data_IF_711818709709
#
_entry.id   IF_711818709709
#
_cell.length_a   1.000
_cell.length_b   1.000
_cell.length_c   1.000
_cell.angle_alpha   90.00
_cell.angle_beta   90.00
_cell.angle_gamma   90.00
#
_symmetry.space_group_name_H-M   'P 1'
#
loop_
_entity.id
_entity.type
_entity.pdbx_description
1 polymer ?
#
# COMPACT_ATOMS: atom_id res chain seq x y z
N UNK A 1 -34.41 19.63 44.24
CA UNK A 1 -33.70 20.50 43.46
C UNK A 1 -32.55 19.45 42.24
N UNK A 2 -33.70 19.32 41.02
CA UNK A 2 -32.36 18.23 40.85
C UNK A 2 -31.61 18.86 39.35
N UNK A 3 -30.30 18.79 39.25
CA UNK A 3 -29.33 19.56 38.94
C UNK A 3 -29.48 18.99 37.31
N UNK A 4 -29.21 19.59 36.09
CA UNK A 4 -29.01 19.19 34.51
C UNK A 4 -27.42 18.15 34.87
N UNK A 5 -28.03 17.24 33.68
CA UNK A 5 -27.55 15.42 33.32
C UNK A 5 -26.58 16.31 31.93
N UNK A 6 -25.46 17.08 32.25
CA UNK A 6 -24.48 17.44 30.96
C UNK A 6 -25.12 15.57 29.72
N UNK A 7 -25.91 15.50 28.91
CA UNK A 7 -24.99 14.72 27.91
C UNK A 7 -24.13 15.34 26.91
N UNK A 8 -23.57 14.97 27.25
CA UNK A 8 -22.25 15.19 25.55
C UNK A 8 -22.54 14.76 24.59
N UNK A 9 -22.80 14.76 23.82
CA UNK A 9 -22.87 14.37 22.06
C UNK A 9 -21.53 13.08 21.79
N UNK A 10 -22.75 12.25 21.53
CA UNK A 10 -21.47 10.96 21.01
C UNK A 10 -21.41 11.48 19.44
N UNK A 11 -20.15 11.95 19.46
CA UNK A 11 -19.64 12.02 17.59
C UNK A 11 -19.49 10.93 16.84
N UNK A 12 -19.88 10.78 15.91
CA UNK A 12 -20.46 9.57 15.41
C UNK A 12 -19.26 9.44 14.30
N UNK A 13 -18.76 8.44 13.78
CA UNK A 13 -17.35 8.18 12.95
C UNK A 13 -17.80 7.95 11.59
N UNK A 14 -16.88 8.94 10.93
CA UNK A 14 -16.83 9.14 9.27
C UNK A 14 -15.70 9.00 8.36
N UNK A 15 -16.08 8.78 7.43
CA UNK A 15 -15.52 8.08 5.92
C UNK A 15 -15.50 8.88 4.92
N UNK A 16 -14.34 8.71 4.12
CA UNK A 16 -14.49 9.78 2.59
C UNK A 16 -13.88 8.74 1.41
N UNK A 17 -14.57 8.80 0.25
CA UNK A 17 -14.49 8.06 -1.04
C UNK A 17 -14.72 8.67 -1.77
N UNK A 18 -13.94 9.05 -3.18
CA UNK A 18 -13.70 9.65 -3.90
C UNK A 18 -13.99 8.48 -5.81
N UNK A 19 -14.46 8.63 -6.87
CA UNK A 19 -14.17 8.47 -7.92
C UNK A 19 -14.43 8.72 -8.82
N UNK A 20 -14.77 8.80 -10.40
CA UNK A 20 -14.40 7.83 -11.20
C UNK A 20 -13.95 7.76 -12.42
N UNK A 21 -14.56 6.51 -13.43
CA UNK A 21 -13.40 6.29 -15.07
C UNK A 21 -13.79 8.15 -15.63
N UNK A 22 -12.56 8.08 -16.21
CA UNK A 22 -12.35 9.25 -16.54
C UNK A 22 -12.47 9.43 -18.84
N UNK A 23 -12.45 8.13 -19.11
CA UNK A 23 -12.31 8.52 -20.69
C UNK A 23 -13.29 9.38 -21.50
N UNK A 24 -14.72 9.84 -20.84
CA UNK A 24 -15.69 10.42 -21.80
C UNK A 24 -16.06 11.71 -21.19
N UNK A 25 -15.23 12.19 -20.66
CA UNK A 25 -15.45 13.64 -19.36
C UNK A 25 -14.95 14.92 -20.22
N UNK A 26 -12.51 14.75 -20.71
CA UNK A 26 -11.84 15.49 -21.36
C UNK A 26 -12.96 16.23 -22.40
N UNK A 27 -13.53 15.34 -23.26
CA UNK A 27 -13.57 15.86 -24.64
C UNK A 27 -14.74 16.76 -24.47
N UNK A 28 -15.51 17.23 -23.17
CA UNK A 28 -16.70 18.27 -23.24
C UNK A 28 -16.44 19.36 -22.24
N UNK A 29 -15.08 19.07 -21.38
CA UNK A 29 -14.51 20.48 -20.89
C UNK A 29 -13.72 21.21 -21.26
N UNK A 30 -12.99 21.08 -22.61
CA UNK A 30 -12.21 21.56 -23.50
C UNK A 30 -12.83 22.70 -24.43
N UNK A 31 -13.92 22.52 -24.77
CA UNK A 31 -15.08 23.53 -25.54
C UNK A 31 -15.42 24.44 -24.91
N UNK A 32 -15.11 24.63 -23.45
CA UNK A 32 -16.29 25.31 -22.73
C UNK A 32 -15.66 26.92 -21.86
N UNK A 33 -13.73 26.54 -21.68
CA UNK A 33 -13.36 27.50 -21.03
C UNK A 33 -14.00 27.68 -19.69
N UNK A 34 -14.19 26.60 -19.10
CA UNK A 34 -14.69 27.09 -17.66
C UNK A 34 -13.14 26.89 -16.51
N UNK A 35 -13.43 27.52 -15.46
CA UNK A 35 -12.65 26.84 -14.19
C UNK A 35 -12.84 25.42 -13.85
N UNK A 36 -11.72 24.74 -13.41
CA UNK A 36 -11.70 23.45 -12.80
C UNK A 36 -12.40 23.56 -11.32
N UNK A 37 -13.62 22.49 -11.58
CA UNK A 37 -14.43 22.46 -10.12
C UNK A 37 -14.11 20.42 -10.04
N UNK A 38 -13.92 20.22 -8.63
CA UNK A 38 -13.80 19.43 -8.06
C UNK A 38 -15.16 18.15 -8.38
N UNK A 39 -15.24 17.97 -9.64
CA UNK A 39 -16.47 16.97 -10.42
C UNK A 39 -16.86 15.84 -9.69
N UNK A 40 -18.13 15.84 -9.41
CA UNK A 40 -18.52 14.62 -8.48
C UNK A 40 -18.65 13.42 -8.81
N UNK A 41 -18.36 11.95 -8.62
CA UNK A 41 -18.35 10.74 -9.45
C UNK A 41 -18.90 9.66 -7.91
N UNK A 42 -20.47 9.80 -7.91
CA UNK A 42 -20.84 8.57 -6.61
C UNK A 42 -20.87 6.86 -7.35
N UNK A 43 -19.65 6.35 -6.90
CA UNK A 43 -20.83 4.74 -6.16
C UNK A 43 -19.90 3.27 -6.22
N UNK A 44 -19.90 3.04 -4.86
CA UNK A 44 -19.52 1.66 -5.09
C UNK A 44 -20.47 1.09 -3.89
N UNK A 45 -20.43 -0.28 -4.18
CA UNK A 45 -21.46 -1.49 -3.62
C UNK A 45 -21.41 -1.34 -2.36
N UNK A 46 -22.48 -1.36 -1.72
CA UNK A 46 -23.00 -1.39 -0.28
C UNK A 46 -22.38 -2.52 0.67
N UNK A 47 -22.02 -2.27 1.69
CA UNK A 47 -21.79 -3.53 2.73
C UNK A 47 -21.65 -2.88 4.49
N UNK A 48 -21.61 -1.69 4.65
CA UNK A 48 -21.51 -0.92 5.71
C UNK A 48 -21.55 0.31 6.06
N UNK A 49 -22.91 0.40 6.41
CA UNK A 49 -22.95 1.83 6.91
C UNK A 49 -22.02 2.77 7.47
N UNK A 50 -22.20 3.83 6.80
CA UNK A 50 -20.94 4.79 7.30
C UNK A 50 -21.64 5.83 6.86
N UNK A 51 -21.56 7.34 7.78
CA UNK A 51 -21.99 9.05 7.76
C UNK A 51 -20.40 9.63 7.29
N UNK A 52 -20.87 10.02 6.03
CA UNK A 52 -19.59 10.35 5.35
C UNK A 52 -19.41 11.82 5.56
N UNK A 53 -18.56 12.69 6.07
CA UNK A 53 -17.89 14.22 5.72
C UNK A 53 -17.10 13.99 4.44
N UNK A 54 -17.52 14.70 3.49
CA UNK A 54 -16.76 15.13 2.16
C UNK A 54 -16.06 16.67 2.35
N UNK A 55 -15.91 17.08 1.72
CA UNK A 55 -15.34 18.12 0.84
C UNK A 55 -16.51 19.06 0.22
N UNK A 56 -17.14 20.16 -0.10
CA UNK A 56 -18.25 20.53 -0.54
C UNK A 56 -17.77 20.38 -2.20
N UNK A 57 -19.17 20.19 -2.88
CA UNK A 57 -18.97 19.99 -4.30
C UNK A 57 -18.55 20.83 -4.85
N UNK A 58 -17.72 20.96 -5.66
CA UNK A 58 -17.05 22.14 -6.88
C UNK A 58 -15.68 22.86 -5.43
N UNK A 59 -15.57 22.10 -4.79
CA UNK A 59 -14.38 22.58 -4.32
C UNK A 59 -13.15 23.02 -5.11
N UNK A 60 -12.21 24.21 -4.60
CA UNK A 60 -10.97 24.34 -4.91
C UNK A 60 -9.57 23.93 -4.26
N UNK A 61 -8.90 23.21 -4.55
CA UNK A 61 -7.82 23.13 -3.76
C UNK A 61 -7.13 23.59 -2.32
N UNK A 62 -7.77 24.94 -2.30
CA UNK A 62 -7.42 25.46 -0.82
C UNK A 62 -8.46 25.35 -0.16
N UNK A 63 -9.84 25.00 -0.41
CA UNK A 63 -10.80 24.59 -0.06
C UNK A 63 -11.06 23.19 0.79
N UNK A 64 -10.17 22.18 0.07
CA UNK A 64 -9.47 20.81 -0.02
C UNK A 64 -8.35 20.97 1.39
N UNK A 65 -7.65 21.57 1.19
CA UNK A 65 -6.42 22.01 2.28
C UNK A 65 -7.03 22.47 3.68
N UNK A 66 -8.00 23.54 3.35
CA UNK A 66 -8.88 24.37 5.03
C UNK A 66 -9.65 23.28 5.28
N UNK A 67 -10.41 22.09 4.47
CA UNK A 67 -11.49 21.23 4.88
C UNK A 67 -10.41 20.14 5.83
N UNK A 68 -9.48 19.51 4.75
CA UNK A 68 -8.49 18.69 5.80
C UNK A 68 -7.76 19.26 7.58
N UNK A 69 -7.20 20.25 7.13
CA UNK A 69 -6.80 21.09 8.20
C UNK A 69 -7.93 21.60 9.45
N UNK A 70 -9.16 21.54 9.30
CA UNK A 70 -9.93 21.94 10.11
C UNK A 70 -11.07 21.11 10.46
N UNK A 71 -10.77 19.61 9.90
CA UNK A 71 -11.68 18.60 10.47
C UNK A 71 -10.96 17.45 11.08
N UNK A 72 -11.47 16.89 11.95
CA UNK A 72 -10.69 15.43 12.34
C UNK A 72 -10.88 14.53 11.43
N UNK A 73 -9.82 14.55 10.54
CA UNK A 73 -9.99 13.00 9.32
C UNK A 73 -9.19 11.96 9.98
N UNK A 74 -10.10 10.59 10.08
CA UNK A 74 -9.75 9.66 10.33
C UNK A 74 -9.14 9.01 9.07
N UNK A 75 -10.20 8.79 8.04
CA UNK A 75 -9.65 7.87 7.15
C UNK A 75 -10.18 8.84 5.72
N UNK A 76 -8.99 9.21 5.19
CA UNK A 76 -8.80 9.78 4.01
C UNK A 76 -9.10 8.77 2.80
N UNK A 77 -9.37 9.28 1.28
CA UNK A 77 -9.36 7.98 0.51
C UNK A 77 -9.23 8.85 -1.19
N UNK A 78 -8.19 8.92 -1.87
CA UNK A 78 -7.61 10.09 -2.67
C UNK A 78 -7.76 8.97 -4.35
N UNK A 79 -8.87 9.43 -4.69
CA UNK A 79 -8.76 8.40 -6.57
C UNK A 79 -8.55 9.06 -7.54
N UNK A 80 -7.59 9.15 -8.19
CA UNK A 80 -6.90 10.32 -9.04
C UNK A 80 -6.33 11.48 -8.91
N UNK A 81 -5.29 11.48 -8.90
CA UNK A 81 -4.43 12.55 -8.73
C UNK A 81 -3.72 13.33 -10.14
N UNK A 82 -4.63 13.99 -10.69
CA UNK A 82 -4.07 14.78 -11.49
C UNK A 82 -4.32 16.72 -11.32
N UNK A 83 -3.16 16.95 -10.66
CA UNK A 83 -3.08 18.76 -10.38
C UNK A 83 -3.06 19.00 -12.01
N UNK A 84 -3.75 19.55 -12.31
CA UNK A 84 -3.78 20.65 -13.92
C UNK A 84 -1.81 21.20 -13.54
N UNK A 85 -1.25 20.95 -14.84
CA UNK A 85 0.05 21.40 -14.96
C UNK A 85 -0.12 23.54 -14.83
N UNK A 86 -0.95 23.91 -14.55
CA UNK A 86 -1.37 25.60 -14.00
C UNK A 86 -1.30 25.64 -12.26
N UNK A 87 -1.70 24.47 -11.46
CA UNK A 87 -1.82 24.92 -10.70
C UNK A 87 -0.50 25.36 -9.62
N UNK A 88 -0.40 26.23 -8.81
CA UNK A 88 1.01 26.52 -8.27
C UNK A 88 1.48 25.12 -7.46
N UNK A 89 2.68 25.61 -7.35
CA UNK A 89 3.33 24.45 -7.05
C UNK A 89 3.70 24.07 -5.38
N UNK A 90 3.26 25.42 -4.68
CA UNK A 90 3.47 25.56 -3.28
C UNK A 90 1.78 24.84 -2.67
N UNK A 91 0.71 25.28 -3.71
CA UNK A 91 -0.48 25.09 -3.57
C UNK A 91 -0.21 23.00 -3.74
N UNK A 92 0.22 22.68 -4.06
CA UNK A 92 0.32 21.07 -4.30
C UNK A 92 1.14 20.77 -3.21
N UNK A 93 2.25 21.11 -2.79
CA UNK A 93 2.88 20.99 -1.81
C UNK A 93 2.02 21.15 -0.35
N UNK A 94 1.20 21.91 -0.38
CA UNK A 94 0.83 22.19 1.04
C UNK A 94 -0.48 21.60 1.09
N UNK A 95 -0.77 21.13 -0.43
CA UNK A 95 -2.27 19.88 -0.49
C UNK A 95 -1.80 18.43 0.08
N UNK A 96 -0.19 18.31 -0.31
CA UNK A 96 0.15 16.67 0.41
C UNK A 96 0.82 16.59 1.45
N UNK A 97 1.03 17.61 1.68
CA UNK A 97 1.26 17.78 3.66
C UNK A 97 0.13 17.96 4.16
N UNK A 98 -1.04 18.35 4.04
CA UNK A 98 -2.36 18.09 4.75
C UNK A 98 -2.40 17.03 4.34
N UNK A 99 -2.92 16.15 3.41
CA UNK A 99 -3.09 15.03 3.36
C UNK A 99 -2.68 13.89 3.68
N UNK A 100 -0.96 14.10 4.34
CA UNK A 100 -0.25 13.37 4.75
C UNK A 100 -0.16 13.74 6.47
N UNK A 101 -0.83 14.38 7.19
CA UNK A 101 -0.45 14.92 8.34
C UNK A 101 -1.80 14.89 8.55
N UNK A 102 -3.18 15.36 8.02
CA UNK A 102 -4.26 15.32 8.79
C UNK A 102 -5.39 14.31 9.12
N UNK A 103 -4.80 12.83 8.20
CA UNK A 103 -5.22 11.60 8.19
C UNK A 103 -4.61 10.72 9.52
N UNK A 104 -5.34 10.45 11.04
CA UNK A 104 -4.84 9.48 11.58
C UNK A 104 -4.84 7.93 11.65
N UNK A 105 -5.77 7.60 10.72
CA UNK A 105 -6.24 6.22 10.96
C UNK A 105 -5.63 5.20 9.45
N UNK A 106 -6.46 5.92 8.44
CA UNK A 106 -6.07 5.55 6.85
C UNK A 106 -5.87 6.47 5.74
N UNK A 107 -4.92 6.26 5.04
CA UNK A 107 -4.71 7.48 3.94
C UNK A 107 -4.90 5.92 2.59
N UNK A 108 -5.86 6.27 1.62
CA UNK A 108 -5.88 5.68 0.59
C UNK A 108 -5.40 6.53 -0.65
N UNK A 109 -4.96 6.07 -1.53
CA UNK A 109 -4.08 7.39 -2.70
C UNK A 109 -4.61 5.89 -3.97
N UNK A 110 -5.34 6.07 -4.98
CA UNK A 110 -5.03 5.57 -6.25
C UNK A 110 -4.84 6.45 -7.34
N UNK A 111 -3.71 6.37 -8.08
CA UNK A 111 -3.20 7.13 -9.39
C UNK A 111 -3.39 6.29 -10.71
N UNK A 112 -4.21 5.47 -10.89
CA UNK A 112 -5.28 5.44 -12.17
C UNK A 112 -3.86 5.24 -13.35
N UNK A 113 -2.50 5.02 -13.05
CA UNK A 113 -1.75 5.17 -14.07
C UNK A 113 -1.16 6.57 -14.39
N UNK A 114 -1.06 7.41 -13.50
CA UNK A 114 -0.72 8.85 -13.49
C UNK A 114 0.71 8.58 -12.67
N UNK A 115 2.06 8.68 -13.41
CA UNK A 115 3.16 8.71 -11.92
C UNK A 115 2.71 10.04 -11.15
N UNK A 116 3.21 9.77 -10.20
CA UNK A 116 2.33 11.00 -8.86
C UNK A 116 4.00 11.42 -8.42
N UNK A 117 5.10 10.63 -8.55
CA UNK A 117 6.33 10.87 -7.41
C UNK A 117 6.96 12.10 -7.96
N UNK A 118 6.40 13.22 -8.47
CA UNK A 118 6.71 14.44 -8.56
C UNK A 118 6.10 15.21 -7.33
N UNK A 119 5.58 13.91 -6.33
CA UNK A 119 5.20 14.43 -4.94
C UNK A 119 6.33 15.14 -3.98
N UNK A 120 6.48 15.89 -2.71
CA UNK A 120 7.23 15.69 -2.01
C UNK A 120 6.24 15.33 -0.86
N UNK A 121 7.21 14.21 -0.26
CA UNK A 121 6.59 13.51 0.99
C UNK A 121 6.95 14.37 2.30
N UNK A 122 5.76 14.17 2.75
CA UNK A 122 5.94 14.66 4.47
C UNK A 122 5.45 13.63 5.32
N UNK A 123 6.24 13.36 6.54
CA UNK A 123 6.08 12.52 7.35
C UNK A 123 4.52 12.09 7.63
N UNK A 124 4.10 10.49 7.60
CA UNK A 124 3.07 10.21 7.94
C UNK A 124 2.42 10.17 9.43
N UNK A 125 1.10 10.80 9.48
CA UNK A 125 0.64 10.69 10.67
C UNK A 125 -0.39 9.31 10.60
N UNK A 126 -0.45 9.28 9.99
CA UNK A 126 -1.93 7.78 9.60
C UNK A 126 -1.25 6.69 10.24
N UNK A 127 -1.96 5.49 10.87
CA UNK A 127 -1.53 4.37 11.00
C UNK A 127 -1.40 3.46 9.82
N UNK A 128 -1.83 4.12 8.60
CA UNK A 128 -2.34 3.17 7.50
C UNK A 128 -1.89 3.90 6.23
N UNK A 129 -1.21 2.91 5.03
CA UNK A 129 -1.19 3.70 3.93
C UNK A 129 -1.57 2.52 2.62
N UNK A 130 -2.21 3.18 2.00
CA UNK A 130 -2.64 2.11 0.69
C UNK A 130 -2.28 2.73 -0.35
N UNK A 131 -1.34 2.54 -1.17
CA UNK A 131 -1.19 3.29 -2.78
C UNK A 131 -1.70 2.37 -3.91
N UNK A 132 -2.09 2.55 -4.78
CA UNK A 132 -2.65 1.70 -6.04
C UNK A 132 -2.03 2.20 -7.26
N UNK A 133 -1.86 1.81 -8.17
CA UNK A 133 -1.35 1.82 -9.23
C UNK A 133 -0.29 3.26 -9.15
N UNK A 134 0.23 3.63 -10.54
CA UNK A 134 1.53 3.81 -10.90
C UNK A 134 2.74 3.83 -10.99
N UNK A 135 3.65 4.13 -11.35
CA UNK A 135 5.15 3.78 -11.42
C UNK A 135 6.13 4.12 -10.78
N UNK A 136 6.69 3.80 -10.42
CA UNK A 136 7.86 4.56 -9.24
C UNK A 136 9.13 4.11 -9.49
N UNK A 137 9.71 5.19 -9.57
CA UNK A 137 10.81 4.79 -9.92
C UNK A 137 12.49 4.87 -8.58
N UNK A 138 13.33 3.85 -9.26
CA UNK A 138 14.32 3.82 -7.54
C UNK A 138 14.88 5.00 -7.22
N UNK A 139 14.91 6.22 -7.56
CA UNK A 139 15.29 7.45 -6.71
C UNK A 139 13.83 7.99 -6.11
N UNK A 140 12.78 7.41 -6.20
CA UNK A 140 11.38 8.06 -5.53
C UNK A 140 11.13 6.52 -4.31
N UNK A 141 11.74 5.47 -4.96
CA UNK A 141 11.37 4.85 -3.99
C UNK A 141 12.52 5.04 -2.25
N UNK A 142 13.39 5.31 -3.14
CA UNK A 142 14.71 5.42 -1.81
C UNK A 142 13.93 7.14 -0.77
N UNK A 143 13.17 7.90 -1.57
CA UNK A 143 12.75 9.03 -0.77
C UNK A 143 11.24 9.10 0.22
N UNK A 144 11.33 8.20 -0.63
CA UNK A 144 9.72 7.38 0.22
C UNK A 144 9.94 6.49 1.54
N UNK A 145 11.14 5.78 1.14
CA UNK A 145 11.18 4.89 2.60
C UNK A 145 12.52 6.37 3.56
N UNK A 146 13.22 6.74 2.49
CA UNK A 146 13.57 8.12 4.31
C UNK A 146 12.21 8.31 4.67
N UNK A 147 11.88 9.10 4.45
CA UNK A 147 10.24 9.10 4.72
C UNK A 147 9.29 8.41 5.60
N UNK A 148 9.38 7.56 5.01
CA UNK A 148 8.82 6.25 5.88
C UNK A 148 9.49 5.84 7.37
N UNK A 149 11.12 6.36 7.25
CA UNK A 149 11.91 6.03 8.78
C UNK A 149 11.71 7.59 9.65
N UNK A 150 10.61 8.63 8.65
CA UNK A 150 10.15 9.39 9.90
C UNK A 150 8.36 9.04 10.46
N UNK A 151 7.92 8.11 9.68
CA UNK A 151 6.53 8.73 9.80
C UNK A 151 6.40 7.01 10.82
N UNK A 152 6.63 7.63 12.37
CA UNK A 152 6.67 6.64 13.50
C UNK A 152 5.18 6.10 13.84
N UNK A 153 3.87 6.80 13.49
CA UNK A 153 2.68 6.60 13.37
C UNK A 153 2.71 5.24 12.49
N UNK A 154 2.88 5.11 11.49
CA UNK A 154 2.38 4.17 10.06
C UNK A 154 3.00 2.68 10.98
N UNK A 155 1.97 1.69 10.65
CA UNK A 155 2.54 0.17 10.97
C UNK A 155 2.17 -0.52 10.02
N UNK A 156 1.11 0.12 8.99
CA UNK A 156 0.72 -0.91 7.79
C UNK A 156 1.05 -0.10 6.15
N UNK A 157 1.67 -0.53 5.70
CA UNK A 157 1.63 -0.43 4.12
C UNK A 157 1.34 -1.19 2.81
N UNK A 158 0.63 -0.61 2.10
CA UNK A 158 0.08 -1.68 0.58
C UNK A 158 0.58 -0.79 -0.24
N UNK A 159 1.50 -1.17 -0.93
CA UNK A 159 2.10 -0.93 -1.94
C UNK A 159 1.27 -1.98 -3.63
N UNK A 160 0.39 -1.72 -4.46
CA UNK A 160 -0.59 -2.38 -5.05
C UNK A 160 -0.67 -2.04 -6.79
N UNK A 161 -0.12 -3.00 -7.34
CA UNK A 161 0.46 -2.21 -9.16
C UNK A 161 1.25 -1.38 -9.08
N UNK A 162 2.16 -0.56 -8.33
CA UNK A 162 2.90 0.04 -8.10
C UNK A 162 4.01 -0.06 -9.05
N UNK A 163 4.64 0.08 -10.69
CA UNK A 163 5.00 -0.75 -10.96
C UNK A 163 6.77 -0.07 -11.31
N UNK A 164 7.63 -0.92 -10.49
CA UNK A 164 9.79 -0.61 -10.20
C UNK A 164 10.07 -0.28 -11.70
N UNK A 165 9.83 1.02 -11.95
CA UNK A 165 10.39 1.16 -13.40
C UNK A 165 11.92 2.04 -13.81
N UNK A 166 12.48 1.26 -14.38
CA UNK A 166 14.11 1.46 -13.73
C UNK A 166 15.11 0.37 -14.20
N UNK A 167 16.38 0.33 -14.67
CA UNK A 167 17.15 -0.82 -14.79
C UNK A 167 17.29 -1.85 -13.61
N UNK A 168 17.12 -2.85 -13.44
CA UNK A 168 17.02 -3.81 -12.11
C UNK A 168 17.84 -3.99 -11.33
N UNK A 169 19.19 -3.45 -11.53
CA UNK A 169 20.08 -3.50 -10.06
C UNK A 169 19.86 -2.17 -9.67
N UNK A 170 19.32 -1.05 -10.05
CA UNK A 170 19.11 0.38 -9.56
C UNK A 170 17.59 -0.32 -8.34
N UNK A 171 16.45 -0.59 -9.31
CA UNK A 171 15.63 -0.85 -8.53
C UNK A 171 15.33 -2.41 -7.38
N UNK A 172 16.61 -3.49 -7.57
CA UNK A 172 16.77 -3.86 -6.67
C UNK A 172 17.48 -3.23 -5.47
N UNK A 173 18.73 -2.10 -5.70
CA UNK A 173 19.44 -1.58 -4.69
C UNK A 173 18.28 -0.93 -3.59
N UNK A 174 17.46 -0.14 -4.45
CA UNK A 174 16.07 0.61 -4.19
C UNK A 174 15.39 0.02 -3.10
N UNK A 175 15.21 -1.53 -3.96
CA UNK A 175 13.80 -2.29 -2.69
C UNK A 175 15.00 -2.79 -1.52
N UNK A 176 16.22 -3.23 -1.52
CA UNK A 176 16.78 -3.42 -0.42
C UNK A 176 16.58 -2.57 0.73
N UNK A 177 17.11 -0.92 -0.10
CA UNK A 177 17.19 0.35 0.91
C UNK A 177 15.64 0.26 1.73
N UNK A 178 14.40 0.68 0.92
CA UNK A 178 13.28 0.59 1.26
C UNK A 178 13.09 -0.20 2.29
N UNK A 179 13.27 -2.35 2.38
CA UNK A 179 13.20 -2.82 3.50
C UNK A 179 13.73 -2.80 4.41
N UNK A 180 14.64 -1.98 4.43
CA UNK A 180 15.86 -1.89 5.42
C UNK A 180 15.42 -0.41 6.50
N UNK A 181 14.34 -0.08 5.39
CA UNK A 181 13.75 1.41 6.05
C UNK A 181 12.22 1.32 6.67
N UNK A 182 11.69 0.28 6.07
CA UNK A 182 10.45 0.18 7.00
C UNK A 182 10.12 -0.27 8.17
N UNK A 183 10.92 -0.12 9.43
CA UNK A 183 11.17 -1.02 10.55
C UNK A 183 9.80 -0.93 11.40
N UNK A 184 9.27 0.69 11.68
CA UNK A 184 7.93 0.87 11.96
C UNK A 184 6.85 -0.73 11.14
N UNK A 185 7.04 -0.52 9.93
CA UNK A 185 6.17 -1.36 9.50
C UNK A 185 5.67 -2.81 10.03
N UNK A 186 4.78 -2.88 10.81
CA UNK A 186 4.53 -4.37 10.73
C UNK A 186 3.71 -5.06 9.84
N UNK A 187 2.73 -4.71 8.84
CA UNK A 187 2.34 -4.77 7.95
C UNK A 187 2.73 -4.95 6.81
N UNK A 188 3.67 -5.01 5.62
CA UNK A 188 4.47 -5.11 4.47
C UNK A 188 3.23 -5.94 3.51
N UNK A 189 2.47 -4.87 2.78
CA UNK A 189 1.72 -6.03 1.07
C UNK A 189 2.86 -4.90 0.20
N UNK A 190 3.24 -5.43 -0.74
CA UNK A 190 3.54 -4.98 -2.48
C UNK A 190 3.30 -5.82 -3.09
N UNK A 191 1.98 -6.28 -2.99
CA UNK A 191 1.14 -6.94 -4.54
C UNK A 191 1.15 -6.62 -6.55
N UNK A 192 1.70 -6.91 -6.79
CA UNK A 192 1.79 -6.84 -8.37
C UNK A 192 2.43 -5.59 -8.75
N UNK A 193 3.51 -5.29 -7.77
CA UNK A 193 4.85 -4.16 -8.38
C UNK A 193 5.52 -4.78 -9.06
N UNK A 194 5.47 -6.14 -10.14
CA UNK A 194 6.85 -6.06 -11.18
C UNK A 194 8.09 -6.24 -9.97
N UNK A 195 7.97 -7.60 -9.33
CA UNK A 195 8.69 -7.75 -8.77
C UNK A 195 10.09 -8.88 -9.39
N UNK A 196 9.58 -9.69 -10.48
CA UNK A 196 10.40 -10.38 -11.32
C UNK A 196 11.16 -10.07 -11.79
N UNK A 197 11.87 -8.90 -11.73
CA UNK A 197 12.99 -8.58 -12.19
C UNK A 197 13.67 -8.41 -11.34
N UNK A 198 13.59 -8.61 -9.96
CA UNK A 198 14.87 -8.18 -8.89
C UNK A 198 15.50 -9.33 -8.77
N UNK A 199 17.02 -9.17 -8.30
CA UNK A 199 17.67 -10.24 -7.58
C UNK A 199 17.65 -10.55 -6.18
N UNK A 200 16.27 -11.01 -6.72
CA UNK A 200 15.94 -12.36 -5.18
C UNK A 200 17.12 -12.59 -4.34
N UNK A 201 18.37 -12.86 -4.77
CA UNK A 201 19.37 -13.30 -4.34
C UNK A 201 20.16 -12.39 -3.43
N UNK A 202 20.33 -11.10 -3.55
CA UNK A 202 20.32 -10.48 -2.73
C UNK A 202 19.21 -9.83 -1.71
N UNK A 203 18.51 -9.66 -2.21
CA UNK A 203 17.15 -9.43 -1.07
C UNK A 203 16.95 -10.83 -0.14
N UNK A 204 17.21 -11.88 -0.15
CA UNK A 204 16.80 -12.31 0.60
C UNK A 204 17.68 -12.15 2.26
N UNK A 205 18.95 -12.15 2.18
CA UNK A 205 19.48 -11.40 3.30
C UNK A 205 18.82 -10.09 4.05
N UNK A 206 18.13 -9.31 2.84
CA UNK A 206 17.65 -8.28 3.69
C UNK A 206 16.33 -8.64 4.35
N UNK A 207 15.27 -9.26 3.58
CA UNK A 207 14.58 -9.97 4.51
C UNK A 207 14.78 -10.95 5.57
N UNK A 208 15.98 -11.59 5.68
CA UNK A 208 16.58 -12.07 6.95
C UNK A 208 16.78 -11.01 8.29
N UNK A 209 16.89 -9.80 7.89
CA UNK A 209 17.01 -8.78 9.31
C UNK A 209 15.36 -7.81 9.49
N UNK A 210 14.67 -8.12 8.21
CA UNK A 210 13.18 -7.36 8.70
C UNK A 210 12.53 -7.21 10.05
N UNK A 211 11.84 -6.42 10.28
CA UNK A 211 10.75 -6.22 11.77
C UNK A 211 9.44 -6.75 10.93
N UNK A 212 9.09 -6.52 9.83
CA UNK A 212 7.58 -6.91 9.35
C UNK A 212 7.20 -8.30 9.65
N UNK A 213 5.95 -8.51 10.16
CA UNK A 213 5.31 -9.62 10.65
C UNK A 213 4.74 -10.14 10.10
N UNK A 214 3.96 -9.11 9.03
CA UNK A 214 3.09 -9.69 7.99
C UNK A 214 3.76 -9.51 6.74
N UNK A 215 4.13 -10.27 5.35
CA UNK A 215 4.58 -10.03 4.23
C UNK A 215 4.02 -10.06 3.15
N UNK A 216 3.30 -9.53 2.74
CA UNK A 216 2.74 -10.09 1.08
C UNK A 216 3.64 -9.26 -0.21
N UNK A 217 3.42 -10.64 -0.78
CA UNK A 217 4.40 -10.01 -2.02
C UNK A 217 3.16 -11.03 -3.47
N UNK A 218 2.08 -10.81 -3.22
CA UNK A 218 1.12 -11.48 -4.19
C UNK A 218 1.06 -10.81 -5.60
N UNK A 219 0.81 -11.49 -6.65
CA UNK A 219 0.42 -11.06 -7.71
C UNK A 219 1.86 -10.84 -9.03
N UNK A 220 3.27 -10.83 -8.15
CA UNK A 220 4.54 -9.95 -8.80
C UNK A 220 5.77 -10.91 -9.55
N UNK A 221 4.47 -11.90 -10.32
CA UNK A 221 5.48 -12.94 -11.25
C UNK A 221 6.66 -13.54 -11.16
N UNK A 222 6.83 -13.25 -10.00
CA UNK A 222 8.33 -14.28 -9.52
C UNK A 222 8.30 -15.47 -9.68
N UNK A 223 9.32 -15.57 -10.53
CA UNK A 223 10.28 -17.22 -10.99
C UNK A 223 10.41 -17.97 -10.30
N UNK A 224 10.83 -19.49 -10.03
CA UNK A 224 10.95 -19.88 -8.87
C UNK A 224 12.53 -20.17 -8.28
N UNK A 225 13.32 -18.97 -8.69
CA UNK A 225 14.41 -18.94 -7.84
C UNK A 225 14.49 -17.75 -6.74
N UNK A 226 13.41 -16.95 -7.13
CA UNK A 226 12.88 -16.00 -6.66
C UNK A 226 12.24 -16.85 -4.96
N UNK A 227 11.35 -17.46 -5.36
CA UNK A 227 10.76 -17.76 -4.09
C UNK A 227 11.83 -19.15 -3.67
N UNK A 228 12.99 -19.56 -3.80
CA UNK A 228 14.13 -20.09 -3.12
C UNK A 228 14.58 -19.24 -2.27
N UNK A 229 15.13 -17.83 -2.57
CA UNK A 229 15.90 -17.12 -1.62
C UNK A 229 15.23 -16.25 -1.20
N UNK A 230 13.52 -15.96 -1.39
CA UNK A 230 12.22 -15.87 -0.51
C UNK A 230 12.66 -17.01 0.98
N UNK A 231 12.30 -18.12 0.18
CA UNK A 231 12.92 -19.05 1.56
C UNK A 231 13.63 -18.99 2.38
N UNK A 232 15.30 -18.85 1.81
CA UNK A 232 16.11 -18.81 2.36
C UNK A 232 16.20 -17.33 3.80
N UNK A 233 15.72 -16.50 2.86
CA UNK A 233 14.95 -15.42 3.34
C UNK A 233 14.77 -15.33 5.05
N UNK A 234 13.62 -16.40 5.24
CA UNK A 234 12.32 -16.62 5.92
C UNK A 234 13.22 -17.59 6.45
N UNK A 235 13.79 -18.17 6.66
CA UNK A 235 14.44 -19.28 7.39
C UNK A 235 15.31 -18.71 8.70
N UNK A 236 15.83 -17.75 8.77
CA UNK A 236 16.72 -17.07 9.48
C UNK A 236 15.97 -15.90 10.30
N UNK A 237 14.49 -15.51 9.72
CA UNK A 237 13.96 -14.49 10.35
C UNK A 237 12.95 -14.78 11.12
N UNK A 238 12.81 -14.58 12.42
CA UNK A 238 11.89 -15.33 13.34
C UNK A 238 10.43 -14.46 13.75
N UNK A 239 10.70 -13.29 13.26
CA UNK A 239 9.78 -12.13 13.42
C UNK A 239 8.64 -11.87 12.13
N UNK A 240 8.81 -12.20 11.17
CA UNK A 240 7.83 -12.65 10.27
C UNK A 240 7.18 -13.73 10.37
N UNK A 241 5.56 -14.14 10.42
CA UNK A 241 4.91 -14.81 10.53
C UNK A 241 3.91 -14.81 9.46
N UNK A 242 3.24 -14.22 8.95
CA UNK A 242 2.14 -14.13 7.89
C UNK A 242 2.92 -13.85 6.95
N UNK A 243 2.48 -14.70 5.40
CA UNK A 243 3.27 -14.61 4.62
C UNK A 243 2.13 -15.03 3.18
N UNK A 244 2.22 -13.75 2.32
CA UNK A 244 1.42 -14.20 1.02
C UNK A 244 1.99 -14.17 -0.22
N UNK A 245 1.79 -15.41 -0.90
CA UNK A 245 2.45 -15.71 -2.23
C UNK A 245 1.38 -15.98 -3.43
N UNK A 246 0.18 -15.76 -2.91
CA UNK A 246 -0.99 -16.46 -3.81
C UNK A 246 -0.58 -15.30 -5.31
N UNK A 247 -0.67 -15.73 -6.24
CA UNK A 247 -0.47 -15.52 -7.44
C UNK A 247 0.60 -15.19 -7.82
N UNK A 248 1.90 -14.95 -6.75
CA UNK A 248 3.25 -14.68 -7.15
C UNK A 248 3.77 -15.76 -8.33
N UNK A 249 3.54 -16.83 -8.63
CA UNK A 249 4.09 -17.67 -9.52
C UNK A 249 2.62 -17.78 -10.59
N UNK A 250 3.16 -18.08 -11.19
CA UNK A 250 2.32 -18.53 -12.86
C UNK A 250 2.20 -19.87 -12.86
N UNK A 251 3.62 -20.19 -12.81
CA UNK A 251 3.74 -22.06 -12.44
C UNK A 251 4.30 -22.23 -10.99
N UNK A 252 3.81 -22.57 -9.90
CA UNK A 252 4.35 -22.52 -8.69
C UNK A 252 5.33 -24.14 -8.48
N UNK A 253 6.34 -24.74 -8.87
CA UNK A 253 6.86 -26.03 -8.87
C UNK A 253 6.71 -26.91 -7.59
N UNK A 254 6.59 -27.31 -7.56
CA UNK A 254 6.64 -28.39 -6.16
C UNK A 254 7.70 -28.29 -5.51
N UNK A 255 8.87 -28.69 -5.89
CA UNK A 255 10.03 -28.30 -4.54
C UNK A 255 10.33 -26.99 -4.86
N UNK A 256 9.57 -25.69 -4.89
CA UNK A 256 9.17 -24.33 -4.48
C UNK A 256 8.76 -24.01 -3.30
N UNK A 257 7.31 -24.78 -2.96
CA UNK A 257 6.46 -24.88 -2.12
C UNK A 257 7.51 -25.81 -0.90
N UNK A 258 7.79 -26.61 -1.21
CA UNK A 258 8.53 -27.65 -0.10
C UNK A 258 9.61 -26.96 0.55
N UNK A 259 9.99 -25.84 -0.13
CA UNK A 259 11.27 -24.89 0.36
C UNK A 259 10.44 -23.95 0.81
N UNK A 260 9.71 -23.81 0.68
CA UNK A 260 9.05 -22.29 2.08
C UNK A 260 8.56 -23.28 2.84
N UNK A 261 7.81 -24.48 2.92
CA UNK A 261 7.14 -25.21 4.21
C UNK A 261 9.15 -25.49 4.96
N UNK A 262 10.08 -26.04 3.97
CA UNK A 262 11.12 -26.66 4.57
C UNK A 262 11.74 -25.30 6.01
N UNK A 263 11.18 -24.06 5.46
CA UNK A 263 12.12 -22.92 6.00
C UNK A 263 11.30 -23.06 7.92
N UNK A 264 10.33 -23.92 7.87
CA UNK A 264 9.94 -23.34 9.43
C UNK A 264 10.55 -24.95 10.05
N UNK A 265 11.78 -25.60 9.52
CA UNK A 265 12.48 -26.63 9.65
C UNK A 265 13.97 -25.67 10.86
N UNK A 266 14.33 -24.45 10.50
CA UNK A 266 15.67 -23.63 10.75
C UNK A 266 14.64 -22.53 12.11
N UNK A 267 13.63 -22.18 11.90
CA UNK A 267 13.04 -21.28 12.88
C UNK A 267 12.46 -21.59 14.40
N UNK A 268 13.32 -20.95 15.14
CA UNK A 268 12.93 -21.37 16.49
C UNK A 268 11.27 -20.51 16.58
N UNK A 269 10.29 -20.05 15.84
CA UNK A 269 9.31 -19.67 15.62
C UNK A 269 8.92 -20.06 14.64
N UNK A 270 7.56 -21.02 14.36
CA UNK A 270 7.31 -21.14 12.99
C UNK A 270 6.39 -19.96 12.43
N UNK A 271 5.96 -20.09 10.42
CA UNK A 271 4.89 -18.87 10.29
C UNK A 271 3.81 -19.30 10.64
N UNK A 272 2.91 -18.53 11.28
CA UNK A 272 1.60 -18.99 11.45
C UNK A 272 0.24 -18.73 10.06
N UNK A 273 0.83 -18.60 8.71
CA UNK A 273 0.22 -18.00 7.83
C UNK A 273 1.08 -18.29 6.39
N UNK A 274 1.18 -19.10 5.75
CA UNK A 274 1.94 -19.34 4.92
C UNK A 274 0.54 -18.87 3.42
N UNK A 275 0.31 -18.27 2.39
CA UNK A 275 -0.32 -18.52 1.86
C UNK A 275 0.22 -18.93 0.31
N UNK A 276 0.14 -19.98 -0.46
CA UNK A 276 0.47 -20.01 -2.30
C UNK A 276 -1.26 -20.55 -2.54
N UNK A 277 -0.68 -19.86 -3.66
CA UNK A 277 -2.06 -20.91 -5.17
C UNK A 277 -1.32 -21.42 -5.76
N UNK A 278 -1.53 -22.62 -5.88
CA UNK A 278 -1.50 -23.76 -7.24
C UNK A 278 -3.04 -23.89 -7.76
N UNK A 279 -2.80 -24.36 -9.36
CA UNK A 279 -4.04 -24.63 -10.20
C UNK A 279 -3.96 -25.68 -9.80
N UNK A 280 -3.69 -26.67 -8.89
CA UNK A 280 -3.97 -28.02 -9.24
C UNK A 280 -4.14 -28.79 -7.94
N UNK A 281 -5.35 -29.48 -7.80
CA UNK A 281 -6.20 -29.94 -6.37
C UNK A 281 -5.39 -31.38 -5.88
N UNK A 282 -4.84 -32.06 -6.70
CA UNK A 282 -4.53 -33.65 -6.01
C UNK A 282 -3.17 -33.27 -5.05
N UNK A 283 -2.44 -31.99 -5.32
CA UNK A 283 -0.93 -31.83 -4.87
C UNK A 283 -1.23 -32.05 -4.21
N UNK A 284 -2.62 -30.62 -3.27
CA UNK A 284 -2.92 -29.71 -2.00
C UNK A 284 -3.13 -30.40 -1.27
N UNK A 285 -3.48 -31.28 -0.94
CA UNK A 285 -3.48 -32.67 0.62
C UNK A 285 -2.05 -32.85 0.78
N UNK A 286 -1.12 -33.30 0.11
CA UNK A 286 -0.18 -33.82 0.38
C UNK A 286 1.20 -32.51 1.24
N UNK A 287 0.99 -31.25 0.34
CA UNK A 287 1.33 -30.10 0.68
C UNK A 287 0.85 -29.79 1.79
N UNK A 288 -0.91 -30.15 2.07
CA UNK A 288 -1.44 -29.33 3.54
C UNK A 288 -0.56 -30.22 4.70
N UNK A 289 -0.47 -31.27 4.79
CA UNK A 289 -0.07 -32.57 5.32
C UNK A 289 1.47 -31.99 6.02
N UNK A 290 2.15 -32.43 5.11
CA UNK A 290 4.03 -31.48 4.99
C UNK A 290 3.78 -30.30 5.74
N UNK A 291 2.71 -29.21 5.57
CA UNK A 291 2.72 -27.77 6.16
C UNK A 291 2.52 -28.05 7.58
N UNK A 292 1.75 -29.28 8.42
CA UNK A 292 1.21 -29.52 9.05
C UNK A 292 2.24 -30.44 9.96
N UNK A 293 3.44 -30.91 9.07
CA UNK A 293 4.48 -31.56 10.01
C UNK A 293 5.70 -30.39 9.99
N UNK A 294 5.62 -29.72 9.73
CA UNK A 294 6.44 -28.38 9.90
C UNK A 294 5.92 -26.83 10.90
N UNK A 295 4.56 -27.10 11.13
CA UNK A 295 4.50 -26.47 11.95
C UNK A 295 3.76 -25.11 11.68
#
# INVERSE_FOLDING_TARGET
MVGPVDTAPHYDNATVVFNRSYHQQQQQSIDRGLPWSLVDVGKFNAARPILTLSPPRNCTVRDAIQWLETHPVRTFRLCALPFHQSVDWKLRTHFFSAMFQQPTKELYLHFNGYNPWDIEFHPFSMESLTIQGGSLAPRDLVRFADMLAQSSSLTRLSLKGVDLVGCPQKCTAAFAYFLDKVSSIHTLAVDGCSLDKLNWRKLGPVLQRSSVRTLSLAQNHLDPEAIYHIAQGLQDNNIIRNVDLSEAVVKLPVYAVERLLDCNLYRTVPLETLRVRRRSSSKNAQMLARALDRG
#
